data_IF_503815817497
#
_entry.id   IF_503815817497
#
_cell.length_a   1.000
_cell.length_b   1.000
_cell.length_c   1.000
_cell.angle_alpha   90.00
_cell.angle_beta   90.00
_cell.angle_gamma   90.00
#
_symmetry.space_group_name_H-M   'P 1'
#
loop_
_entity.id
_entity.type
_entity.pdbx_description
1 polymer ?
#
# COMPACT_ATOMS: atom_id res chain seq x y z
N UNK A 1 -5.78 -2.11 -9.59
CA UNK A 1 -4.61 -1.01 -9.67
C UNK A 1 -5.79 -0.22 -9.41
N UNK A 2 -7.00 0.23 -10.28
CA UNK A 2 -7.67 1.37 -10.56
C UNK A 2 -8.44 1.57 -9.04
N UNK A 3 -9.11 0.37 -8.41
CA UNK A 3 -9.59 -0.21 -7.70
C UNK A 3 -9.47 0.72 -6.22
N UNK A 4 -8.49 0.07 -5.82
CA UNK A 4 -7.16 0.38 -4.45
C UNK A 4 -7.04 1.43 -4.39
N UNK A 5 -6.30 2.12 -5.50
CA UNK A 5 -5.76 3.10 -5.46
C UNK A 5 -7.46 4.32 -5.15
N UNK A 6 -8.70 4.08 -6.03
CA UNK A 6 -9.89 4.76 -5.48
C UNK A 6 -9.94 4.79 -3.96
N UNK A 7 -9.84 3.66 -3.18
CA UNK A 7 -10.45 3.36 -2.24
C UNK A 7 -9.46 4.03 -1.14
N UNK A 8 -8.44 4.01 -1.34
CA UNK A 8 -7.24 4.96 -0.57
C UNK A 8 -7.32 5.98 -0.55
N UNK A 9 -7.98 6.78 -1.73
CA UNK A 9 -8.02 7.88 -2.08
C UNK A 9 -9.24 8.82 -1.09
N UNK A 10 -10.13 7.86 -1.15
CA UNK A 10 -12.00 7.95 -0.06
C UNK A 10 -11.35 7.68 1.09
N UNK A 11 -10.61 6.96 1.48
CA UNK A 11 -10.40 7.09 2.54
C UNK A 11 -9.09 8.36 3.02
N UNK A 12 -8.33 8.57 2.29
CA UNK A 12 -7.28 9.51 2.89
C UNK A 12 -8.55 11.25 2.82
N UNK A 13 -9.55 11.00 2.22
CA UNK A 13 -10.20 11.99 2.16
C UNK A 13 -11.08 12.08 3.25
N UNK A 14 -11.56 10.87 3.93
CA UNK A 14 -12.36 11.29 5.45
C UNK A 14 -11.60 11.48 6.43
N UNK A 15 -10.40 11.29 6.04
CA UNK A 15 -9.09 11.91 7.49
C UNK A 15 -9.01 13.01 7.06
N UNK A 16 -9.20 13.99 6.01
CA UNK A 16 -8.83 15.47 5.82
C UNK A 16 -7.58 15.27 5.40
N UNK A 17 -6.89 14.36 5.06
CA UNK A 17 -5.32 14.73 4.35
C UNK A 17 -5.19 15.75 3.10
N UNK A 18 -4.29 16.45 3.32
CA UNK A 18 -4.67 17.35 2.60
C UNK A 18 -4.36 16.90 0.60
N UNK A 19 -4.95 17.92 -0.14
CA UNK A 19 -4.63 17.88 -1.80
C UNK A 19 -3.26 17.22 -1.89
N UNK A 20 -2.53 17.70 -1.42
CA UNK A 20 -1.17 17.62 -1.36
C UNK A 20 -0.43 15.94 -0.81
N UNK A 21 -0.65 15.91 0.09
CA UNK A 21 -0.75 14.59 1.13
C UNK A 21 -1.20 13.17 0.44
N UNK A 22 -2.55 13.68 -0.21
CA UNK A 22 -2.85 12.48 -1.09
C UNK A 22 -2.82 12.14 -2.57
N UNK A 23 -1.92 13.06 -3.00
CA UNK A 23 -1.09 12.77 -3.86
C UNK A 23 -0.23 12.09 -4.10
N UNK A 24 0.61 12.61 -3.04
CA UNK A 24 2.30 12.09 -2.90
C UNK A 24 1.96 10.55 -2.66
N UNK A 25 1.23 10.36 -1.42
CA UNK A 25 0.36 8.81 -0.75
C UNK A 25 -0.03 8.08 -1.95
N UNK A 26 -0.70 8.44 -2.26
CA UNK A 26 -1.18 7.58 -3.54
C UNK A 26 -0.28 7.63 -4.74
N UNK A 27 0.94 8.32 -5.11
CA UNK A 27 2.04 7.99 -5.51
C UNK A 27 3.03 6.85 -5.44
N UNK A 28 2.93 6.85 -3.58
CA UNK A 28 4.12 5.77 -3.31
C UNK A 28 3.14 4.44 -2.88
N UNK A 29 2.20 4.90 -3.24
CA UNK A 29 1.61 3.46 -2.80
C UNK A 29 1.18 3.02 -4.17
N UNK A 30 1.38 3.46 -5.19
CA UNK A 30 1.00 2.95 -6.80
C UNK A 30 2.31 2.20 -6.83
N UNK A 31 3.40 3.10 -6.46
CA UNK A 31 4.89 2.50 -7.16
C UNK A 31 5.19 1.23 -5.79
N UNK A 32 5.11 0.78 -4.54
CA UNK A 32 5.12 -0.48 -3.93
C UNK A 32 3.95 -1.34 -4.81
N UNK A 33 3.45 -0.70 -5.07
CA UNK A 33 2.44 -2.40 -5.55
C UNK A 33 3.38 -2.81 -7.10
N UNK A 34 3.83 -1.31 -7.74
CA UNK A 34 4.22 -2.00 -8.99
C UNK A 34 5.30 -2.86 -9.14
N UNK A 35 6.15 -2.01 -7.94
CA UNK A 35 7.42 -2.59 -7.07
C UNK A 35 7.64 -3.98 -6.72
N UNK A 36 6.47 -4.29 -5.79
CA UNK A 36 5.92 -6.16 -5.33
C UNK A 36 6.12 -6.65 -6.50
N UNK A 37 4.93 -5.99 -7.28
CA UNK A 37 4.28 -7.12 -8.10
C UNK A 37 6.27 -7.67 -9.46
N UNK A 38 6.30 -6.21 -9.84
CA UNK A 38 7.71 -6.83 -10.02
C UNK A 38 8.43 -7.64 -9.82
N UNK A 39 8.90 -7.81 -8.51
CA UNK A 39 10.08 -8.95 -7.90
C UNK A 39 9.50 -9.62 -7.13
N UNK A 40 7.74 -10.24 -7.54
CA UNK A 40 7.39 -11.08 -6.93
C UNK A 40 7.18 -11.42 -5.46
N UNK A 41 7.42 -10.16 -4.80
CA UNK A 41 7.24 -9.85 -3.23
C UNK A 41 6.09 -10.19 -2.71
N UNK A 42 5.82 -11.31 -1.52
CA UNK A 42 3.98 -11.29 -1.39
C UNK A 42 4.56 -11.08 0.07
N UNK A 43 5.85 -10.62 0.83
CA UNK A 43 5.50 -10.25 2.62
C UNK A 43 5.59 -8.64 2.46
N UNK A 44 4.95 -8.30 3.20
CA UNK A 44 4.88 -6.81 3.98
C UNK A 44 6.54 -6.39 4.42
N UNK A 45 6.93 -7.08 4.84
CA UNK A 45 7.98 -7.09 5.83
C UNK A 45 9.18 -6.71 4.85
N UNK A 46 9.03 -7.39 3.57
CA UNK A 46 9.83 -7.61 2.60
C UNK A 46 9.81 -6.43 1.82
N UNK A 47 8.66 -5.97 1.43
CA UNK A 47 8.48 -5.40 0.35
C UNK A 47 8.48 -3.44 0.81
N UNK A 48 8.39 -3.34 2.34
CA UNK A 48 8.91 -2.50 2.91
C UNK A 48 10.27 -2.23 3.12
N UNK A 49 11.36 -3.59 3.56
CA UNK A 49 12.49 -2.95 3.11
C UNK A 49 13.06 -3.34 1.79
N UNK A 50 12.62 -3.72 0.92
CA UNK A 50 13.61 -3.41 -0.47
C UNK A 50 12.86 -2.31 -1.20
N UNK A 51 11.98 -1.92 -0.81
CA UNK A 51 11.41 -0.49 -1.49
C UNK A 51 12.02 0.79 -1.17
N UNK A 52 12.49 0.73 0.99
CA UNK A 52 13.84 1.89 1.26
C UNK A 52 15.00 1.55 1.01
N UNK A 53 15.08 0.10 0.62
CA UNK A 53 16.70 -0.14 -0.31
C UNK A 53 16.72 0.35 -1.49
N UNK A 54 16.03 0.51 -2.36
CA UNK A 54 15.41 0.38 -3.67
C UNK A 54 15.84 2.19 -3.71
N UNK A 55 14.96 2.84 -2.52
CA UNK A 55 15.00 4.34 -2.43
C UNK A 55 16.13 5.23 -1.80
N UNK A 56 16.79 4.30 -1.03
CA UNK A 56 18.21 4.93 -0.66
C UNK A 56 19.76 4.37 -1.89
N UNK A 57 19.30 3.29 -2.37
CA UNK A 57 20.33 3.32 -3.59
C UNK A 57 20.23 3.96 -4.39
N UNK A 58 18.79 5.06 -4.29
CA UNK A 58 18.77 6.07 -5.90
C UNK A 58 19.28 7.58 -4.86
N UNK A 59 19.83 7.84 -3.69
CA UNK A 59 20.37 8.81 -3.19
C UNK A 59 18.84 9.55 -3.08
N UNK A 60 17.91 9.09 -2.96
CA UNK A 60 16.98 9.82 -2.46
C UNK A 60 16.96 10.77 -1.09
N UNK A 61 16.91 11.59 -1.20
CA UNK A 61 16.82 12.92 0.82
C UNK A 61 15.92 11.79 2.10
N UNK A 62 16.16 11.41 3.05
CA UNK A 62 15.85 11.22 3.47
C UNK A 62 14.45 11.82 4.35
N UNK A 63 14.00 13.06 3.83
CA UNK A 63 12.56 13.42 3.97
C UNK A 63 11.55 12.49 2.66
N UNK A 64 12.04 12.27 1.80
CA UNK A 64 11.57 11.40 0.45
C UNK A 64 11.33 10.17 1.11
N UNK A 65 12.60 9.67 1.61
CA UNK A 65 12.26 8.36 1.83
C UNK A 65 11.20 8.25 3.30
N UNK A 66 11.28 8.97 3.76
CA UNK A 66 10.49 8.82 5.13
C UNK A 66 8.74 8.88 4.66
N UNK A 67 8.83 10.15 3.38
CA UNK A 67 7.40 10.22 2.96
C UNK A 67 6.84 9.06 2.62
N UNK A 68 7.63 8.14 1.66
CA UNK A 68 7.39 6.93 0.73
C UNK A 68 7.30 6.03 2.12
N UNK A 69 8.16 6.00 3.14
CA UNK A 69 7.65 4.55 4.04
C UNK A 69 6.11 5.14 5.01
N UNK A 70 5.75 6.39 5.39
CA UNK A 70 4.47 6.42 5.83
C UNK A 70 3.70 6.30 4.92
N UNK A 71 3.68 6.67 3.47
CA UNK A 71 2.67 5.74 2.76
C UNK A 71 2.20 4.91 2.41
N UNK A 72 3.63 3.67 2.52
CA UNK A 72 3.31 2.24 2.71
C UNK A 72 2.89 1.83 3.72
N UNK A 73 3.52 2.10 4.83
CA UNK A 73 2.65 2.02 6.62
C UNK A 73 1.23 1.99 6.29
N UNK A 74 0.84 3.01 6.18
CA UNK A 74 -0.48 4.16 6.01
C UNK A 74 -1.27 2.81 5.14
N UNK A 75 -0.91 2.24 3.77
CA UNK A 75 -1.45 1.71 3.09
C UNK A 75 -1.81 0.23 3.91
N UNK A 76 -0.98 -0.62 4.28
CA UNK A 76 -1.27 -1.78 5.04
C UNK A 76 -1.82 -1.72 6.69
N UNK A 77 -1.80 -0.58 7.39
CA UNK A 77 -2.75 -0.30 8.61
C UNK A 77 -3.91 0.04 8.22
N UNK A 78 -4.32 0.71 7.31
CA UNK A 78 -5.59 1.13 7.28
C UNK A 78 -6.21 0.73 6.09
N UNK A 79 -5.25 0.85 4.63
CA UNK A 79 -6.78 0.44 3.26
C UNK A 79 -6.53 -1.05 3.21
N UNK A 80 -5.31 -1.75 3.23
CA UNK A 80 -5.27 -3.66 3.43
C UNK A 80 -5.98 -3.73 4.60
N UNK A 81 -6.37 -3.00 5.70
CA UNK A 81 -6.63 -3.42 7.23
C UNK A 81 -8.53 -3.61 6.69
N UNK A 82 -8.81 -2.39 6.32
CA UNK A 82 -10.63 -2.66 6.10
C UNK A 82 -11.12 -3.39 5.28
N UNK A 83 -10.01 -3.81 3.90
CA UNK A 83 -10.52 -5.01 3.25
C UNK A 83 -10.39 -6.16 3.82
N UNK A 84 -9.73 -6.76 4.42
CA UNK A 84 -10.16 -8.15 5.53
C UNK A 84 -10.68 -8.02 6.05
N UNK A 85 -11.34 -6.37 6.87
CA UNK A 85 -12.76 -6.52 7.54
C UNK A 85 -14.19 -6.61 6.45
N UNK A 86 -14.40 -6.31 5.56
CA UNK A 86 -15.21 -6.51 5.00
C UNK A 86 -15.31 -7.81 4.50
N UNK A 87 -14.18 -8.57 4.29
CA UNK A 87 -14.41 -9.73 3.57
C UNK A 87 -14.85 -11.41 4.37
N UNK A 88 -14.72 -10.52 5.94
CA UNK A 88 -14.81 -11.56 6.89
C UNK A 88 -16.00 -11.45 7.25
N UNK A 89 -16.96 -10.77 7.11
CA UNK A 89 -18.47 -10.02 7.35
C UNK A 89 -19.46 -10.34 5.83
N UNK A 90 -18.86 -10.97 4.97
CA UNK A 90 -19.34 -11.60 3.97
C UNK A 90 -19.73 -10.71 2.83
N UNK A 91 -18.94 -9.47 2.71
CA UNK A 91 -18.83 -8.44 1.23
C UNK A 91 -18.07 -9.24 0.47
N UNK A 92 -18.89 -9.34 -0.68
CA UNK A 92 -18.04 -9.86 -1.88
C UNK A 92 -16.83 -8.92 -2.29
N UNK A 93 -15.67 -9.06 -1.93
CA UNK A 93 -14.65 -8.44 -2.34
C UNK A 93 -14.49 -8.57 -4.19
N UNK A 94 -14.60 -7.42 -4.19
CA UNK A 94 -14.70 -6.96 -6.06
C UNK A 94 -13.27 -7.77 -6.58
N UNK A 95 -12.55 -8.49 -7.66
CA UNK A 95 -12.01 -9.48 -8.46
C UNK A 95 -10.83 -9.06 -8.39
N UNK A 96 -10.34 -7.55 -8.41
CA UNK A 96 -9.15 -6.66 -7.87
C UNK A 96 -8.89 -7.22 -6.89
N UNK A 97 -9.61 -7.38 -5.44
CA UNK A 97 -9.27 -7.85 -4.62
C UNK A 97 -8.76 -9.33 -3.96
N UNK A 98 -8.88 -10.04 -4.84
CA UNK A 98 -8.81 -11.27 -5.16
C UNK A 98 -7.21 -11.48 -5.74
N UNK A 99 -7.23 -11.52 -6.48
CA UNK A 99 -5.17 -10.75 -6.90
C UNK A 99 -4.43 -10.46 -6.17
N UNK A 100 -5.07 -9.60 -4.85
CA UNK A 100 -4.20 -8.95 -3.94
C UNK A 100 -3.82 -9.73 -2.74
N UNK A 101 -4.91 -10.78 -2.69
CA UNK A 101 -5.22 -12.29 -1.80
C UNK A 101 -3.40 -12.62 -1.47
N UNK A 102 -2.84 -12.95 -2.53
CA UNK A 102 -1.18 -13.46 -2.75
C UNK A 102 -0.41 -12.61 -1.95
N UNK A 103 -0.79 -11.05 -1.67
CA UNK A 103 0.31 -10.13 -0.88
C UNK A 103 0.22 -9.89 0.85
N UNK A 104 -1.26 -11.03 1.23
CA UNK A 104 -1.61 -10.48 2.38
C UNK A 104 -1.76 -12.19 3.07
N UNK A 105 -1.13 -13.19 2.40
CA UNK A 105 -1.93 -14.41 3.32
C UNK A 105 -0.72 -15.24 3.99
N UNK A 106 0.59 -14.99 4.04
CA UNK A 106 1.83 -15.50 4.87
C UNK A 106 1.69 -14.94 6.39
N UNK A 107 1.31 -14.49 6.85
CA UNK A 107 1.27 -14.35 8.24
C UNK A 107 0.39 -14.52 9.12
N UNK A 108 0.50 -16.42 9.04
CA UNK A 108 -0.26 -17.26 10.08
C UNK A 108 0.85 -18.28 10.53
N UNK A 109 1.61 -17.68 11.26
CA UNK A 109 2.07 -18.71 12.34
C UNK A 109 2.48 -18.09 13.60
#
# INVERSE_FOLDING_TARGET
>A
MKNILNNTEIILKLRNYSSKTRKSYLFYIKNCITFSNKKGIKNKKIAIEEILLDKHNREHSPQTINLALNAVKYFYSEVLKDTNYAEREGFEPSLSCFEYRFIVSDNSH
#
